data_IF_615671621963
#
_entry.id   IF_615671621963
#
_cell.length_a   1.000
_cell.length_b   1.000
_cell.length_c   1.000
_cell.angle_alpha   90.00
_cell.angle_beta   90.00
_cell.angle_gamma   90.00
#
_symmetry.space_group_name_H-M   'P 1'
#
loop_
_entity.id
_entity.type
_entity.pdbx_description
1 polymer ?
#
# COMPACT_ATOMS: atom_id res chain seq x y z
N UNK A 1 4.67 -12.14 -32.67
CA UNK A 1 3.81 -10.37 -32.68
C UNK A 1 4.65 -10.80 -30.82
N UNK A 2 5.29 -9.30 -30.69
CA UNK A 2 5.55 -9.44 -28.99
C UNK A 2 4.44 -9.65 -28.27
N UNK A 3 4.31 -10.31 -27.31
CA UNK A 3 3.30 -10.46 -26.29
C UNK A 3 3.19 -9.00 -24.93
N UNK A 4 2.36 -8.60 -24.67
CA UNK A 4 2.34 -7.53 -23.54
C UNK A 4 1.58 -8.60 -22.52
N UNK A 5 2.41 -8.42 -21.37
CA UNK A 5 1.28 -8.52 -20.24
C UNK A 5 1.15 -7.43 -19.11
N UNK A 6 -0.28 -7.64 -18.90
CA UNK A 6 -0.88 -6.23 -18.21
C UNK A 6 -1.44 -6.68 -16.69
N UNK A 7 -1.00 -6.45 -15.86
CA UNK A 7 -1.66 -6.56 -14.15
C UNK A 7 -2.33 -5.34 -14.06
N UNK A 8 -3.39 -5.73 -13.60
CA UNK A 8 -4.29 -4.20 -12.59
C UNK A 8 -4.85 -5.09 -10.98
N UNK A 9 -4.43 -4.10 -10.24
CA UNK A 9 -4.92 -4.30 -8.83
C UNK A 9 -5.61 -3.06 -8.96
N UNK A 10 -6.76 -3.61 -7.85
CA UNK A 10 -7.93 -2.82 -7.69
C UNK A 10 -8.06 -3.02 -6.00
N UNK A 11 -7.39 -1.83 -5.35
CA UNK A 11 -7.04 -2.30 -3.90
C UNK A 11 -8.53 -1.05 -3.64
N UNK A 12 -8.49 -1.08 -2.02
CA UNK A 12 -9.30 -0.66 -1.39
C UNK A 12 -9.80 0.69 -1.38
N UNK A 13 -8.53 1.88 -2.13
CA UNK A 13 -8.44 3.39 -2.22
C UNK A 13 -8.35 3.81 -3.69
N UNK A 14 -7.36 2.69 -4.42
CA UNK A 14 -6.64 3.12 -5.66
C UNK A 14 -6.41 2.39 -6.52
N UNK A 15 -6.50 2.39 -8.16
CA UNK A 15 -6.59 0.92 -9.40
C UNK A 15 -5.24 1.51 -9.50
N UNK A 16 -4.15 0.23 -9.85
CA UNK A 16 -2.76 0.53 -10.23
C UNK A 16 -2.72 -0.35 -11.64
N UNK A 17 -2.34 0.14 -12.55
CA UNK A 17 -1.66 -0.79 -13.83
C UNK A 17 -0.54 -0.74 -13.75
N UNK A 18 -0.48 -2.20 -14.75
CA UNK A 18 0.95 -2.55 -15.10
C UNK A 18 1.39 -3.09 -16.62
N UNK A 19 2.26 -2.63 -17.19
CA UNK A 19 2.68 -3.15 -18.79
C UNK A 19 3.88 -3.76 -18.50
N UNK A 20 4.14 -4.87 -18.73
CA UNK A 20 5.38 -5.31 -19.11
C UNK A 20 5.47 -5.81 -20.62
N UNK A 21 6.34 -5.49 -21.59
CA UNK A 21 7.13 -6.21 -22.59
C UNK A 21 6.93 -7.90 -22.38
N UNK A 22 6.92 -8.48 -23.45
CA UNK A 22 7.02 -10.22 -23.43
C UNK A 22 8.85 -10.25 -22.76
N UNK A 23 9.60 -9.41 -22.57
CA UNK A 23 10.59 -9.56 -21.93
C UNK A 23 10.33 -8.89 -20.84
N UNK A 24 9.39 -8.88 -20.27
CA UNK A 24 9.27 -8.47 -18.20
C UNK A 24 9.91 -7.06 -18.24
N UNK A 25 9.98 -6.15 -19.07
CA UNK A 25 10.32 -4.74 -19.17
C UNK A 25 9.38 -4.05 -18.58
N UNK A 26 9.54 -3.09 -17.95
CA UNK A 26 8.07 -1.97 -17.09
C UNK A 26 8.18 -0.66 -18.45
N UNK A 27 7.25 -1.20 -19.35
CA UNK A 27 6.09 -0.53 -20.40
C UNK A 27 5.68 0.76 -19.52
N UNK A 28 4.88 0.65 -19.14
CA UNK A 28 3.89 1.75 -18.36
C UNK A 28 3.28 1.45 -16.93
N UNK A 29 3.43 2.30 -16.02
CA UNK A 29 2.28 1.92 -14.65
C UNK A 29 1.70 2.91 -14.46
N UNK A 30 0.62 2.97 -14.06
CA UNK A 30 -0.70 4.20 -13.28
C UNK A 30 -1.30 3.81 -11.65
N UNK A 31 -1.22 4.70 -10.87
CA UNK A 31 -1.51 4.83 -9.82
C UNK A 31 -2.63 5.85 -10.01
N UNK A 32 -3.84 5.72 -9.86
CA UNK A 32 -5.04 5.84 -9.69
C UNK A 32 -5.91 6.16 -8.93
N UNK A 33 -6.01 7.21 -7.46
CA UNK A 33 -7.30 7.11 -6.53
C UNK A 33 -8.79 6.62 -7.47
N UNK A 34 -9.32 6.03 -7.00
CA UNK A 34 -10.88 5.40 -7.66
C UNK A 34 -11.99 6.48 -6.66
N UNK A 35 -11.88 6.77 -5.49
CA UNK A 35 -12.22 8.09 -4.97
C UNK A 35 -14.21 7.02 -4.82
N UNK A 36 -14.45 5.55 -4.67
CA UNK A 36 -14.90 4.99 -4.61
C UNK A 36 -15.88 4.84 -6.06
N UNK A 37 -15.54 5.09 -6.81
CA UNK A 37 -15.57 5.36 -8.53
C UNK A 37 -14.87 4.21 -9.45
N UNK A 38 -15.06 3.07 -8.89
CA UNK A 38 -13.50 1.63 -9.23
C UNK A 38 -14.54 1.46 -10.46
N UNK A 39 -15.39 1.24 -11.18
CA UNK A 39 -15.99 1.32 -12.59
C UNK A 39 -15.71 1.77 -13.85
N UNK A 40 -15.88 3.27 -13.52
CA UNK A 40 -15.83 4.75 -13.86
C UNK A 40 -13.63 4.73 -14.55
N UNK A 41 -12.95 4.77 -12.93
CA UNK A 41 -12.04 5.17 -12.83
C UNK A 41 -11.14 3.69 -13.69
N UNK A 42 -11.76 2.43 -13.84
CA UNK A 42 -11.35 1.36 -14.80
C UNK A 42 -11.47 2.02 -16.15
N UNK A 43 -12.70 1.68 -16.58
CA UNK A 43 -12.85 2.04 -17.32
C UNK A 43 -12.18 3.07 -18.16
N UNK A 44 -11.66 4.33 -17.41
CA UNK A 44 -11.09 5.41 -17.80
C UNK A 44 -9.80 5.02 -17.96
N UNK A 45 -8.98 3.94 -17.61
CA UNK A 45 -7.50 3.65 -17.39
C UNK A 45 -7.80 2.68 -18.58
N UNK A 46 -8.30 1.88 -18.66
CA UNK A 46 -8.49 0.53 -19.80
C UNK A 46 -8.54 1.69 -21.10
N UNK A 47 -8.82 2.35 -21.42
CA UNK A 47 -8.91 3.01 -22.74
C UNK A 47 -7.52 3.97 -22.84
N UNK A 48 -7.14 4.60 -21.50
CA UNK A 48 -5.91 5.30 -21.91
C UNK A 48 -4.98 4.25 -22.37
N UNK A 49 -5.03 2.97 -21.46
CA UNK A 49 -4.27 1.73 -21.71
C UNK A 49 -4.16 1.26 -23.49
N UNK A 50 -5.62 0.91 -23.75
CA UNK A 50 -5.70 0.47 -25.38
C UNK A 50 -4.81 1.70 -26.25
N UNK A 51 -5.35 3.17 -25.71
CA UNK A 51 -4.83 3.66 -26.88
C UNK A 51 -3.00 3.65 -26.79
N UNK A 52 -2.26 3.07 -26.03
CA UNK A 52 -1.12 3.23 -25.54
C UNK A 52 0.15 1.72 -26.53
N UNK A 53 -1.06 0.97 -26.59
CA UNK A 53 -0.82 -0.73 -26.73
C UNK A 53 -0.76 -1.31 -27.67
N UNK A 54 0.31 -1.03 -28.66
CA UNK A 54 0.18 -1.49 -29.90
C UNK A 54 -0.52 -3.27 -30.42
N UNK A 55 -1.13 -3.46 -31.62
CA UNK A 55 -1.36 -4.80 -31.79
C UNK A 55 -0.75 -5.78 -31.17
N UNK A 56 -1.03 -6.86 -30.18
CA UNK A 56 -0.02 -7.81 -29.89
C UNK A 56 -1.08 -8.52 -29.20
N UNK A 57 -0.45 -9.88 -28.85
CA UNK A 57 -1.26 -10.97 -27.90
C UNK A 57 -1.24 -10.03 -26.40
N UNK A 58 -1.80 -10.16 -25.91
CA UNK A 58 -2.10 -9.30 -24.63
C UNK A 58 -2.83 -10.03 -23.41
N UNK A 59 -1.96 -10.52 -22.34
CA UNK A 59 -1.92 -11.45 -21.08
C UNK A 59 -2.37 -10.42 -20.15
N UNK A 60 -3.50 -10.93 -19.91
CA UNK A 60 -4.01 -9.31 -18.30
C UNK A 60 -4.20 -10.62 -17.50
N UNK A 61 -4.67 -10.00 -16.10
CA UNK A 61 -4.61 -10.50 -14.82
C UNK A 61 -4.51 -9.31 -13.71
N UNK A 62 -5.65 -10.13 -13.16
CA UNK A 62 -6.19 -8.69 -11.71
C UNK A 62 -5.97 -9.10 -10.90
N UNK A 63 -5.69 -8.42 -9.81
CA UNK A 63 -5.60 -8.65 -8.27
C UNK A 63 -5.89 -7.73 -7.83
N UNK A 64 -6.05 -7.71 -6.08
CA UNK A 64 -6.81 -6.62 -5.40
C UNK A 64 -7.84 -7.10 -4.64
N UNK A 65 -8.50 -6.73 -3.75
CA UNK A 65 -9.67 -7.07 -2.99
C UNK A 65 -10.65 -6.43 -4.06
N UNK A 66 -10.89 -5.36 -4.46
CA UNK A 66 -11.79 -4.94 -5.26
C UNK A 66 -11.90 -5.42 -6.70
N UNK A 67 -11.10 -6.66 -7.42
CA UNK A 67 -10.42 -7.25 -8.59
C UNK A 67 -11.74 -8.35 -8.73
N UNK A 68 -12.27 -9.23 -7.52
CA UNK A 68 -12.57 -10.40 -7.59
C UNK A 68 -14.55 -10.32 -9.16
N UNK A 69 -14.71 -9.52 -8.30
CA UNK A 69 -16.13 -9.12 -9.43
C UNK A 69 -16.12 -9.32 -10.73
N UNK A 70 -15.01 -7.83 -11.42
CA UNK A 70 -14.00 -7.89 -12.42
C UNK A 70 -13.59 -8.78 -13.03
N UNK A 71 -12.72 -9.86 -12.27
CA UNK A 71 -12.26 -10.58 -12.48
C UNK A 71 -13.49 -11.93 -13.06
N UNK A 72 -14.09 -12.50 -12.30
CA UNK A 72 -15.40 -13.41 -12.73
C UNK A 72 -16.22 -12.97 -13.89
N UNK A 73 -16.44 -11.80 -13.70
CA UNK A 73 -17.35 -11.01 -14.82
C UNK A 73 -16.78 -10.55 -16.45
N UNK A 74 -14.99 -10.63 -16.67
CA UNK A 74 -14.56 -10.72 -17.56
C UNK A 74 -14.27 -11.78 -18.04
N UNK A 75 -14.35 -12.46 -17.30
CA UNK A 75 -13.27 -14.18 -17.38
C UNK A 75 -11.85 -13.94 -17.51
N UNK A 76 -11.56 -12.99 -16.91
CA UNK A 76 -10.06 -12.63 -16.95
C UNK A 76 -8.91 -13.08 -15.56
N UNK A 77 -8.15 -13.80 -15.39
CA UNK A 77 -7.28 -14.63 -14.13
C UNK A 77 -7.17 -13.53 -13.04
N UNK A 78 -7.43 -14.02 -12.14
CA UNK A 78 -7.41 -13.30 -10.35
C UNK A 78 -5.98 -14.23 -9.81
N UNK A 79 -5.33 -13.40 -9.53
CA UNK A 79 -4.16 -13.52 -8.77
C UNK A 79 -4.30 -13.30 -7.28
N UNK A 80 -4.10 -13.68 -6.25
CA UNK A 80 -4.25 -13.13 -4.63
C UNK A 80 -3.01 -12.04 -4.73
N UNK A 81 -3.26 -11.38 -3.80
CA UNK A 81 -2.37 -10.23 -3.99
C UNK A 81 -1.08 -10.31 -3.17
N UNK A 82 -0.83 -11.58 -2.18
CA UNK A 82 0.34 -11.99 -1.54
C UNK A 82 1.55 -12.83 -2.20
N UNK A 83 0.40 -13.52 -3.44
CA UNK A 83 1.12 -14.24 -4.12
C UNK A 83 1.77 -13.19 -5.48
N UNK A 84 0.66 -12.18 -5.72
CA UNK A 84 1.21 -11.08 -6.80
C UNK A 84 2.82 -10.43 -6.23
N UNK A 85 2.73 -10.16 -5.15
CA UNK A 85 3.83 -9.26 -4.07
C UNK A 85 4.84 -10.36 -4.03
N UNK A 86 5.02 -11.51 -4.02
CA UNK A 86 5.53 -12.12 -3.59
C UNK A 86 6.42 -12.35 -5.28
N UNK A 87 5.53 -12.74 -5.83
CA UNK A 87 6.29 -13.09 -7.12
C UNK A 87 7.36 -11.59 -8.08
N UNK A 88 6.32 -10.55 -7.41
CA UNK A 88 7.35 -9.45 -8.17
C UNK A 88 8.48 -9.39 -7.39
N UNK A 89 8.91 -9.53 -6.09
CA UNK A 89 9.76 -9.15 -4.98
C UNK A 89 10.59 -10.45 -5.39
N UNK A 90 10.67 -11.78 -6.09
CA UNK A 90 10.86 -12.36 -6.43
C UNK A 90 11.88 -12.85 -7.77
N UNK A 91 11.49 -12.15 -8.40
CA UNK A 91 11.60 -11.76 -9.85
C UNK A 91 12.32 -9.94 -9.65
N UNK A 92 12.33 -9.19 -9.28
CA UNK A 92 12.89 -7.92 -9.07
C UNK A 92 13.72 -7.71 -7.80
N UNK A 93 13.40 -8.48 -6.86
CA UNK A 93 14.05 -7.56 -5.72
C UNK A 93 14.63 -9.37 -5.57
N UNK A 94 15.20 -10.30 -5.87
CA UNK A 94 15.09 -11.52 -4.80
C UNK A 94 16.34 -11.61 -4.08
N UNK A 95 16.75 -10.58 -3.26
CA UNK A 95 17.69 -10.36 -2.42
C UNK A 95 17.02 -9.59 -1.06
N UNK A 96 15.86 -9.73 -1.04
CA UNK A 96 14.74 -9.13 -0.03
C UNK A 96 14.19 -10.47 0.84
N UNK A 97 14.82 -9.84 2.12
CA UNK A 97 14.78 -11.08 3.15
C UNK A 97 13.37 -10.26 4.16
N UNK A 98 13.02 -9.62 3.92
CA UNK A 98 11.65 -8.85 4.85
C UNK A 98 10.74 -8.19 3.82
N UNK A 99 9.60 -8.36 3.88
CA UNK A 99 9.07 -7.16 3.19
C UNK A 99 7.72 -6.92 3.71
N UNK A 100 7.50 -5.19 4.24
CA UNK A 100 6.43 -4.88 4.56
C UNK A 100 5.29 -4.28 3.52
N UNK A 101 4.44 -4.21 3.31
CA UNK A 101 3.04 -4.19 2.57
C UNK A 101 2.05 -3.17 3.71
N UNK A 102 2.31 -2.08 3.42
CA UNK A 102 1.26 -1.24 3.65
C UNK A 102 -0.24 -0.69 2.75
N UNK A 103 -1.34 -1.14 2.61
CA UNK A 103 -2.48 -0.80 1.72
C UNK A 103 -3.09 -0.19 2.62
N UNK A 104 -4.34 0.26 2.17
CA UNK A 104 -5.41 1.37 2.53
C UNK A 104 -6.24 0.98 3.83
N UNK A 105 -6.52 -0.47 3.92
CA UNK A 105 -6.95 -1.26 4.99
C UNK A 105 -6.56 -2.60 5.47
N UNK A 106 -4.96 -3.19 4.85
CA UNK A 106 -4.10 -3.82 4.61
C UNK A 106 -2.42 -3.64 5.62
N UNK A 107 -2.46 -4.22 6.38
CA UNK A 107 -0.89 -4.17 6.79
C UNK A 107 -0.73 -5.77 6.33
N UNK A 108 0.66 -6.21 5.77
CA UNK A 108 1.19 -7.67 5.50
C UNK A 108 2.83 -7.39 6.06
N UNK A 109 2.64 -8.21 6.40
CA UNK A 109 4.90 -8.41 6.93
C UNK A 109 5.44 -9.99 6.43
N UNK A 110 6.19 -10.38 5.13
CA UNK A 110 6.50 -11.37 4.25
C UNK A 110 7.78 -11.61 5.47
N UNK A 111 8.41 -12.86 5.71
CA UNK A 111 9.59 -12.91 5.85
C UNK A 111 9.92 -13.93 5.22
N UNK A 112 11.01 -13.66 3.81
CA UNK A 112 11.38 -14.80 3.34
C UNK A 112 12.28 -16.09 3.66
N UNK A 113 12.49 -16.62 4.01
CA UNK A 113 13.28 -18.11 4.61
C UNK A 113 14.35 -18.95 3.59
N UNK A 114 15.55 -18.69 4.22
CA UNK A 114 16.33 -19.44 2.76
C UNK A 114 16.01 -21.16 2.21
N UNK A 115 15.02 -21.80 2.94
CA UNK A 115 14.63 -22.72 2.25
C UNK A 115 13.32 -22.48 1.09
N UNK A 116 13.06 -21.45 1.12
CA UNK A 116 12.12 -20.90 0.16
C UNK A 116 10.95 -20.75 0.71
N UNK A 117 10.53 -21.11 1.58
CA UNK A 117 9.25 -20.51 2.85
C UNK A 117 9.21 -19.47 3.08
N UNK A 118 7.95 -19.16 3.70
CA UNK A 118 7.61 -17.71 3.36
C UNK A 118 7.01 -17.72 4.89
N UNK A 119 6.96 -16.96 6.11
CA UNK A 119 6.25 -16.55 7.32
C UNK A 119 5.54 -15.38 6.77
N UNK A 120 3.94 -15.63 6.18
CA UNK A 120 3.56 -14.53 6.10
C UNK A 120 2.08 -14.06 7.24
N UNK A 121 2.38 -12.57 7.61
CA UNK A 121 1.61 -12.16 8.79
C UNK A 121 0.83 -11.11 8.19
N UNK A 122 -0.19 -10.92 9.01
CA UNK A 122 -1.27 -10.16 8.70
C UNK A 122 -1.84 -9.28 9.43
N UNK A 123 -2.65 -8.07 9.27
CA UNK A 123 -3.14 -7.42 10.87
C UNK A 123 -4.73 -7.68 10.99
N UNK A 124 -5.14 -8.05 11.65
CA UNK A 124 -6.29 -8.75 12.19
C UNK A 124 -7.69 -7.58 12.25
N UNK A 125 -8.45 -7.29 11.39
CA UNK A 125 -9.55 -6.22 10.98
C UNK A 125 -9.45 -5.05 11.52
N UNK A 126 -7.99 -4.76 11.81
CA UNK A 126 -7.98 -2.84 12.48
C UNK A 126 -7.44 -2.24 11.50
N UNK A 127 -7.95 -0.85 10.83
CA UNK A 127 -7.39 -0.19 9.92
C UNK A 127 -6.27 0.45 10.76
N UNK A 128 -6.04 0.43 12.25
CA UNK A 128 -4.55 1.04 12.79
C UNK A 128 -3.41 0.54 12.19
N UNK A 129 -2.76 2.09 11.79
CA UNK A 129 -1.79 1.21 11.23
C UNK A 129 -1.22 1.09 9.48
N UNK A 130 -2.64 1.49 8.75
CA UNK A 130 -2.73 1.54 7.48
C UNK A 130 -2.42 2.32 6.74
N UNK A 131 -2.50 2.80 5.29
CA UNK A 131 -2.99 4.05 4.72
C UNK A 131 -4.25 5.07 4.97
N UNK A 132 -5.76 4.01 5.45
CA UNK A 132 -6.47 4.85 5.78
C UNK A 132 -6.78 5.48 7.29
N UNK A 133 -5.97 4.68 8.16
CA UNK A 133 -5.28 5.77 9.33
C UNK A 133 -5.20 7.22 9.38
N UNK A 134 -3.84 6.56 8.39
CA UNK A 134 -2.91 8.46 8.21
C UNK A 134 -4.31 9.12 7.42
N UNK A 135 -5.12 8.29 6.55
CA UNK A 135 -5.51 9.85 5.37
C UNK A 135 -6.96 10.31 6.97
N UNK A 136 -7.31 9.57 7.78
CA UNK A 136 -8.46 10.14 8.76
C UNK A 136 -7.38 11.02 9.52
N UNK A 137 -5.89 10.95 9.76
CA UNK A 137 -5.37 11.95 10.40
C UNK A 137 -5.14 13.14 9.41
N UNK A 138 -4.48 12.89 8.25
CA UNK A 138 -4.51 13.91 7.75
C UNK A 138 -5.93 14.90 7.24
N UNK A 139 -6.78 14.12 7.18
CA UNK A 139 -8.11 14.91 7.31
C UNK A 139 -8.68 15.94 8.47
N UNK A 140 -8.12 15.11 9.55
CA UNK A 140 -8.17 15.81 10.89
C UNK A 140 -7.58 17.02 11.08
N UNK A 141 -6.43 17.16 10.60
CA UNK A 141 -5.60 17.94 10.42
C UNK A 141 -5.76 19.17 9.64
N UNK A 142 -6.69 19.11 8.59
CA UNK A 142 -7.67 19.57 7.31
C UNK A 142 -6.17 19.73 6.15
N UNK A 143 -5.49 18.64 5.98
CA UNK A 143 -4.47 18.84 4.62
C UNK A 143 -4.55 16.92 3.94
N UNK A 144 -3.95 16.93 3.36
CA UNK A 144 -3.72 15.79 2.30
C UNK A 144 -2.51 14.69 3.28
N UNK A 145 -2.47 13.46 2.48
CA UNK A 145 -1.31 13.04 2.89
C UNK A 145 0.33 13.91 3.25
N UNK A 146 -0.12 14.04 1.61
CA UNK A 146 1.81 14.70 1.71
C UNK A 146 1.84 15.73 2.13
N UNK A 147 0.90 16.30 2.39
CA UNK A 147 1.31 17.64 3.50
C UNK A 147 1.52 17.15 4.77
N UNK A 148 0.94 16.12 5.04
CA UNK A 148 0.91 15.33 6.35
C UNK A 148 2.39 14.54 7.03
N UNK A 149 2.58 14.14 5.60
CA UNK A 149 4.42 13.46 5.52
C UNK A 149 5.19 14.86 5.51
N UNK A 150 5.06 15.96 4.70
CA UNK A 150 6.20 16.98 4.58
C UNK A 150 6.02 17.73 6.11
N UNK A 151 4.55 18.13 6.92
CA UNK A 151 4.70 18.25 8.21
C UNK A 151 5.74 17.21 8.92
N UNK A 152 5.41 16.10 8.68
CA UNK A 152 6.47 15.28 9.64
C UNK A 152 7.86 14.84 9.99
N UNK A 153 8.00 15.46 8.90
CA UNK A 153 9.56 15.67 7.96
C UNK A 153 10.42 16.79 9.03
N UNK A 154 9.25 17.95 9.40
CA UNK A 154 10.10 18.77 10.17
C UNK A 154 10.03 18.38 11.88
N UNK A 155 9.22 17.06 12.26
CA UNK A 155 9.09 16.83 13.75
C UNK A 155 10.50 16.76 14.42
N UNK A 156 10.75 17.34 15.93
CA UNK A 156 12.06 16.78 16.61
C UNK A 156 11.49 16.22 17.28
N UNK A 157 10.27 16.62 17.93
CA UNK A 157 9.78 15.28 19.50
C UNK A 157 9.04 14.90 18.78
N UNK A 158 8.62 13.12 19.54
CA UNK A 158 8.10 12.08 18.87
C UNK A 158 6.55 12.20 20.76
N UNK A 159 5.64 11.88 20.61
CA UNK A 159 4.73 11.89 21.75
C UNK A 159 3.83 10.54 21.66
N UNK A 160 3.72 10.52 22.38
CA UNK A 160 3.05 8.85 22.04
C UNK A 160 1.50 8.77 22.30
N UNK A 161 1.19 8.46 21.13
CA UNK A 161 -0.49 8.43 20.50
C UNK A 161 -0.56 7.41 20.45
N UNK A 162 -1.95 7.16 20.44
CA UNK A 162 -2.31 5.11 20.48
C UNK A 162 -2.39 5.14 18.72
N UNK A 163 -2.23 3.87 18.54
CA UNK A 163 -1.74 3.26 17.31
C UNK A 163 -2.98 2.43 16.60
N UNK A 164 -3.66 2.27 17.86
CA UNK A 164 -4.84 0.93 17.54
C UNK A 164 -6.09 1.16 16.68
N UNK A 165 -6.47 2.55 17.51
CA UNK A 165 -7.81 3.44 17.41
C UNK A 165 -7.54 4.95 17.06
N UNK A 166 -8.36 4.82 15.84
CA UNK A 166 -8.50 6.21 15.39
C UNK A 166 -9.18 7.50 16.15
N UNK A 167 -10.23 6.78 16.56
CA UNK A 167 -10.34 7.74 18.02
C UNK A 167 -9.90 7.86 18.90
N UNK A 168 -9.12 6.97 20.06
CA UNK A 168 -8.06 7.61 20.80
C UNK A 168 -6.77 8.22 20.37
N UNK A 169 -6.39 7.83 18.95
CA UNK A 169 -5.49 8.98 18.31
C UNK A 169 -6.25 10.32 18.40
N UNK A 170 -7.08 10.17 17.80
CA UNK A 170 -7.74 11.62 18.05
C UNK A 170 -7.78 12.64 19.39
N UNK A 171 -8.21 11.44 20.29
CA UNK A 171 -8.35 12.30 21.67
C UNK A 171 -7.08 12.65 21.68
N UNK A 172 -5.82 11.90 22.54
CA UNK A 172 -4.60 12.16 22.33
C UNK A 172 -3.82 13.49 21.94
N UNK A 173 -4.06 13.27 20.30
CA UNK A 173 -3.69 14.35 19.35
C UNK A 173 -4.36 15.61 19.87
N UNK A 174 -5.75 15.67 20.48
CA UNK A 174 -5.96 16.87 20.44
C UNK A 174 -5.99 17.65 21.76
N UNK A 175 -5.73 16.78 23.13
CA UNK A 175 -4.84 16.59 24.22
C UNK A 175 -3.29 17.47 24.08
N UNK A 176 -2.57 16.72 23.24
CA UNK A 176 -1.73 17.28 23.00
C UNK A 176 -1.32 18.69 22.47
N UNK A 177 -2.56 19.20 21.19
CA UNK A 177 -2.34 20.04 20.57
C UNK A 177 -3.23 21.53 21.70
N UNK A 178 -3.83 21.06 22.80
CA UNK A 178 -3.98 21.92 23.97
C UNK A 178 -3.10 22.42 24.48
N UNK A 179 -2.00 21.10 24.63
CA UNK A 179 -0.82 21.57 25.14
C UNK A 179 0.17 22.54 24.85
N UNK A 180 -0.06 22.70 23.50
CA UNK A 180 1.00 23.73 22.70
C UNK A 180 1.57 23.10 21.60
N UNK A 181 1.79 22.18 21.23
CA UNK A 181 2.28 20.84 20.76
C UNK A 181 2.51 21.31 19.51
N UNK A 182 3.23 21.58 18.45
CA UNK A 182 3.35 22.28 17.13
C UNK A 182 2.67 20.63 16.14
N UNK A 183 2.72 21.19 15.11
CA UNK A 183 2.01 20.31 13.86
C UNK A 183 3.23 19.54 13.35
N UNK A 184 4.09 19.43 13.55
CA UNK A 184 5.38 19.04 12.62
C UNK A 184 5.18 17.98 13.75
N UNK A 185 5.52 18.22 14.91
CA UNK A 185 6.00 17.19 16.25
C UNK A 185 4.86 15.69 16.34
N UNK A 186 3.44 16.68 15.94
CA UNK A 186 2.09 15.76 16.09
C UNK A 186 2.05 15.06 14.42
N UNK A 187 2.52 15.33 13.64
CA UNK A 187 2.40 14.41 12.51
C UNK A 187 3.88 13.52 12.68
N UNK A 188 4.49 13.79 12.76
CA UNK A 188 6.02 12.52 13.30
C UNK A 188 5.14 11.74 14.09
N UNK A 189 4.87 12.12 15.40
CA UNK A 189 3.98 11.02 16.45
C UNK A 189 3.26 10.04 15.57
N UNK A 190 2.20 10.93 14.75
CA UNK A 190 1.48 9.85 14.17
C UNK A 190 1.87 8.64 12.96
N UNK A 191 3.09 9.04 12.46
CA UNK A 191 3.78 7.97 11.77
C UNK A 191 4.69 7.46 12.48
N UNK A 192 5.18 7.90 13.70
CA UNK A 192 6.12 6.54 14.40
C UNK A 192 4.75 5.84 14.99
N UNK A 193 3.81 6.08 15.71
CA UNK A 193 1.96 4.96 15.69
C UNK A 193 2.07 3.97 15.59
N UNK A 194 2.07 5.02 13.51
CA UNK A 194 1.69 3.45 12.43
C UNK A 194 2.94 2.86 12.65
N UNK A 195 4.29 2.92 12.38
CA UNK A 195 5.60 2.28 13.07
C UNK A 195 5.40 1.05 14.17
N UNK A 196 5.27 1.48 15.48
CA UNK A 196 4.36 0.61 16.68
C UNK A 196 3.57 0.10 16.51
N UNK A 197 2.34 0.35 15.55
CA UNK A 197 1.43 -0.40 15.02
C UNK A 197 1.66 -1.63 14.20
N UNK A 198 2.84 -1.59 13.47
CA UNK A 198 3.13 -2.66 12.63
C UNK A 198 4.24 -3.71 13.30
N UNK A 199 4.81 -2.99 14.28
CA UNK A 199 5.79 -3.52 14.92
C UNK A 199 5.39 -4.42 15.46
N UNK A 200 4.76 -4.04 16.47
CA UNK A 200 3.52 -4.95 17.33
C UNK A 200 2.56 -6.07 16.93
N UNK A 201 2.00 -5.81 15.80
CA UNK A 201 0.59 -6.41 15.42
C UNK A 201 1.76 -7.78 14.22
N UNK A 202 2.48 -7.37 13.39
CA UNK A 202 2.82 -8.16 12.78
C UNK A 202 4.03 -8.45 13.17
N UNK A 203 5.42 -7.83 13.34
CA UNK A 203 6.46 -8.62 13.91
C UNK A 203 6.41 -9.45 15.33
N UNK A 204 6.05 -9.13 16.39
CA UNK A 204 5.77 -9.43 17.15
C UNK A 204 6.91 -10.00 18.11
N UNK A 205 7.73 -9.03 18.35
CA UNK A 205 9.26 -9.51 18.54
C UNK A 205 10.35 -10.00 17.97
N UNK A 206 9.89 -10.40 16.71
CA UNK A 206 10.94 -11.02 15.56
C UNK A 206 11.43 -10.15 14.79
N UNK A 207 12.68 -10.38 14.95
CA UNK A 207 13.54 -8.83 14.28
C UNK A 207 13.63 -9.38 12.58
N UNK A 208 13.63 -7.87 12.41
CA UNK A 208 13.86 -7.06 11.01
C UNK A 208 15.01 -7.45 10.70
N UNK A 209 15.51 -8.50 9.95
CA UNK A 209 16.59 -8.34 9.62
C UNK A 209 17.28 -8.45 8.13
N UNK A 210 18.29 -8.14 7.29
CA UNK A 210 18.57 -8.10 6.33
C UNK A 210 17.85 -7.25 5.37
N UNK A 211 17.69 -7.48 4.11
CA UNK A 211 17.36 -6.25 3.26
C UNK A 211 15.72 -6.12 3.49
N UNK A 212 15.30 -5.11 3.79
CA UNK A 212 13.71 -4.50 4.04
C UNK A 212 13.33 -4.51 2.66
N UNK A 213 11.79 -4.63 1.87
CA UNK A 213 11.31 -4.03 0.87
C UNK A 213 9.83 -3.29 1.73
N UNK A 214 9.66 -1.97 1.13
CA UNK A 214 8.56 -1.52 1.88
C UNK A 214 7.52 -1.22 0.02
N UNK A 215 6.36 -1.79 0.46
CA UNK A 215 5.62 -2.26 -0.55
C UNK A 215 3.86 -1.24 -0.26
N UNK A 216 3.03 -1.42 -1.05
CA UNK A 216 1.65 -0.49 -1.30
C UNK A 216 1.51 0.78 -1.15
N UNK A 217 0.83 0.67 -1.69
CA UNK A 217 -0.13 2.46 -1.66
C UNK A 217 0.56 3.57 -0.61
N UNK A 218 0.88 3.12 0.35
CA UNK A 218 0.99 3.71 1.87
C UNK A 218 2.47 4.62 1.56
N UNK A 219 3.46 4.09 1.09
CA UNK A 219 4.59 4.25 0.77
C UNK A 219 4.85 4.81 -0.70
N UNK A 220 3.99 4.90 -1.39
CA UNK A 220 3.94 5.98 -2.86
C UNK A 220 4.22 7.37 -2.86
N UNK A 221 3.88 7.91 -1.31
CA UNK A 221 3.10 9.11 -1.11
C UNK A 221 4.25 10.06 0.17
N UNK A 222 5.13 8.94 0.77
CA UNK A 222 6.49 9.34 1.54
C UNK A 222 7.56 9.42 0.82
#
# INVERSE_FOLDING_TARGET
MESISVGVDIGSAAIKVVVLSGRGQLMHSAYVPHHYRVRETLRILWRQLMAKVSEGALHLAFTGKGAAEFSSALQIPFVDEVQAETAALRRFHPEVDVAVSLGGEDARMMYFERNGEMDLRTNRKCAGGTGTFLAHMAAFFGVDIQALNALAENGIHLYPIASRCGVYAKTDIQALMNQGVGKADLAASIFQAVVNQVLSDLAKGRLIQGKLALLGGTFAFM
#
